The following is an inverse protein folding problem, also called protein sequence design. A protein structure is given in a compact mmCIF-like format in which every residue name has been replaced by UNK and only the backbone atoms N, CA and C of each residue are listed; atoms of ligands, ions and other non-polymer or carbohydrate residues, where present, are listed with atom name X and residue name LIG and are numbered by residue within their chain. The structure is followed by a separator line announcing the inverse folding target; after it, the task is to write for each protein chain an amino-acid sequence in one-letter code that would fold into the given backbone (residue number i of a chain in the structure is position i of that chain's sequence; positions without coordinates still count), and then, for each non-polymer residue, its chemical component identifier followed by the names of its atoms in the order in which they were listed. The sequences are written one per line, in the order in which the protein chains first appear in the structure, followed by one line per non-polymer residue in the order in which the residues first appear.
data_IF_361481452606
#
_entry.id   IF_361481452606
#
_cell.length_a   1.000
_cell.length_b   1.000
_cell.length_c   1.000
_cell.angle_alpha   90.00
_cell.angle_beta   90.00
_cell.angle_gamma   90.00
#
_symmetry.space_group_name_H-M   'P 1'
#
loop_
_entity.id
_entity.type
_entity.pdbx_description
1 polymer ?
#
# COMPACT_ATOMS: atom_id res chain seq x y z
N UNK A 1 -10.20 31.73 24.39
CA UNK A 1 -11.30 32.11 23.68
C UNK A 1 -12.60 31.76 24.99
N UNK A 2 -12.56 32.29 25.95
CA UNK A 2 -13.59 32.72 26.91
C UNK A 2 -14.04 34.11 27.16
N UNK A 3 -14.26 35.03 26.36
CA UNK A 3 -13.82 36.48 26.26
C UNK A 3 -15.31 36.41 25.18
N UNK A 4 -16.69 36.34 25.78
CA UNK A 4 -17.75 36.38 25.24
C UNK A 4 -18.58 35.12 25.13
N UNK A 5 -20.00 36.10 25.71
CA UNK A 5 -21.06 34.93 25.90
C UNK A 5 -21.72 33.20 25.21
N UNK A 6 -20.74 32.93 24.28
CA UNK A 6 -20.42 31.78 23.78
C UNK A 6 -19.87 30.52 24.12
N UNK A 7 -20.31 29.79 25.23
CA UNK A 7 -19.56 28.77 25.36
C UNK A 7 -19.59 27.73 24.79
N UNK A 8 -18.61 27.37 24.22
CA UNK A 8 -18.54 26.47 23.34
C UNK A 8 -18.91 24.63 23.63
N UNK A 9 -19.86 24.69 22.36
CA UNK A 9 -20.23 22.89 22.44
C UNK A 9 -19.40 22.09 22.47
N UNK A 10 -19.55 20.82 23.02
CA UNK A 10 -19.06 19.52 22.53
C UNK A 10 -19.05 19.32 21.54
N UNK A 11 -19.57 19.92 20.48
CA UNK A 11 -18.77 19.75 19.09
C UNK A 11 -17.92 20.34 18.24
N UNK A 12 -17.80 21.85 18.90
CA UNK A 12 -16.43 22.22 18.47
C UNK A 12 -15.53 21.77 19.28
N UNK A 13 -15.53 21.33 20.20
CA UNK A 13 -14.11 20.97 21.18
C UNK A 13 -13.98 19.68 20.20
N UNK A 14 -15.14 18.47 19.50
CA UNK A 14 -14.75 17.11 18.93
C UNK A 14 -13.71 17.97 17.63
N UNK A 15 -14.29 19.08 16.88
CA UNK A 15 -14.17 19.54 15.89
C UNK A 15 -12.11 19.97 15.92
N UNK A 16 -11.73 21.02 17.37
CA UNK A 16 -10.39 21.26 17.51
C UNK A 16 -9.85 19.55 18.12
N UNK A 17 -10.10 18.90 18.54
CA UNK A 17 -9.28 17.71 19.03
C UNK A 17 -8.82 16.55 17.97
N UNK A 18 -10.17 16.94 16.92
CA UNK A 18 -9.77 15.89 15.36
C UNK A 18 -8.57 16.81 14.55
N UNK A 19 -8.71 17.75 14.54
CA UNK A 19 -8.02 19.36 14.02
C UNK A 19 -6.59 18.66 14.23
N UNK A 20 -5.79 18.75 15.50
CA UNK A 20 -5.10 18.33 16.54
C UNK A 20 -4.44 17.05 15.68
N UNK A 21 -5.29 16.26 16.02
CA UNK A 21 -5.22 15.00 15.90
C UNK A 21 -4.76 14.13 13.96
N UNK A 22 -5.25 14.97 13.40
CA UNK A 22 -5.47 14.99 12.06
C UNK A 22 -3.74 15.36 11.04
N UNK A 23 -3.62 16.39 12.28
CA UNK A 23 -1.90 17.10 12.15
C UNK A 23 -1.08 16.83 12.61
N UNK A 24 -1.39 15.46 13.53
CA UNK A 24 -0.26 14.67 14.45
C UNK A 24 -0.07 15.40 15.47
N UNK A 25 -0.56 16.69 16.08
CA UNK A 25 -0.46 17.48 17.04
C UNK A 25 -1.03 16.25 18.81
N UNK A 26 -0.33 14.92 18.89
CA UNK A 26 -1.34 14.26 19.52
C UNK A 26 -1.45 14.52 20.84
N UNK A 27 0.17 14.95 21.77
CA UNK A 27 0.38 15.83 22.90
C UNK A 27 -0.84 16.89 22.79
N UNK A 28 -0.80 18.44 21.81
CA UNK A 28 -1.65 19.22 22.13
C UNK A 28 -3.03 18.70 22.30
N UNK A 29 -3.48 17.20 21.58
CA UNK A 29 -4.77 17.24 22.14
C UNK A 29 -4.81 16.12 22.97
N UNK A 30 -3.72 15.60 23.92
CA UNK A 30 -4.29 14.88 24.84
C UNK A 30 -4.55 16.35 25.89
N UNK A 31 -3.27 17.03 26.10
CA UNK A 31 -2.98 18.31 26.59
C UNK A 31 -4.61 19.15 26.99
N UNK A 32 -5.56 19.31 25.58
CA UNK A 32 -6.27 19.78 25.84
C UNK A 32 -7.61 19.10 26.01
N UNK A 33 -7.71 17.99 25.70
CA UNK A 33 -8.59 17.03 26.25
C UNK A 33 -8.62 16.97 27.74
N UNK A 34 -7.28 16.79 28.69
CA UNK A 34 -7.19 16.80 29.96
C UNK A 34 -7.67 18.04 30.37
N UNK A 35 -7.59 19.15 30.45
CA UNK A 35 -7.60 20.42 30.01
C UNK A 35 -9.38 20.74 30.22
N UNK A 36 -9.95 20.66 29.45
CA UNK A 36 -11.36 20.26 29.01
C UNK A 36 -12.03 19.63 30.51
N UNK A 37 -11.26 18.59 30.30
CA UNK A 37 -11.88 17.47 31.48
C UNK A 37 -11.60 18.05 33.29
N UNK A 38 -10.76 19.04 33.09
CA UNK A 38 -10.79 19.65 34.58
C UNK A 38 -11.71 20.91 34.68
N UNK A 39 -12.46 21.33 33.26
CA UNK A 39 -13.25 22.61 33.07
C UNK A 39 -14.83 21.75 33.94
N UNK A 40 -15.19 20.65 33.71
CA UNK A 40 -16.00 19.96 33.96
C UNK A 40 -16.63 19.61 32.54
N UNK A 41 -15.85 19.54 31.11
CA UNK A 41 -16.42 18.98 29.86
C UNK A 41 -16.02 17.49 30.08
N UNK A 42 -17.79 16.99 30.03
CA UNK A 42 -17.65 15.74 29.84
C UNK A 42 -17.85 14.68 28.77
N UNK A 43 -16.50 13.74 28.73
CA UNK A 43 -16.60 13.17 26.94
C UNK A 43 -17.01 12.43 26.51
N UNK A 44 -17.88 12.46 25.70
CA UNK A 44 -18.63 11.47 25.31
C UNK A 44 -17.92 10.03 24.35
N UNK A 45 -18.43 9.18 23.65
CA UNK A 45 -18.04 7.97 22.83
C UNK A 45 -17.27 8.57 21.47
N UNK A 46 -17.50 9.20 20.55
CA UNK A 46 -16.90 10.52 20.06
C UNK A 46 -15.92 11.34 19.96
N UNK A 47 -15.49 11.42 21.36
CA UNK A 47 -14.63 12.53 21.69
C UNK A 47 -13.38 11.35 21.76
N UNK A 48 -13.82 10.49 22.69
CA UNK A 48 -12.95 9.37 22.46
C UNK A 48 -12.60 8.52 21.22
N UNK A 49 -13.27 8.45 20.27
CA UNK A 49 -12.69 7.88 19.01
C UNK A 49 -12.34 8.43 18.47
N UNK A 50 -12.06 9.77 18.41
CA UNK A 50 -11.22 10.78 17.83
C UNK A 50 -9.67 10.21 18.16
N UNK A 51 -9.68 10.78 19.78
CA UNK A 51 -8.10 10.81 20.36
C UNK A 51 -7.43 9.05 20.21
N UNK A 52 -8.65 8.15 20.26
CA UNK A 52 -7.95 6.80 19.61
C UNK A 52 -7.35 6.67 18.07
N UNK A 53 -8.30 7.34 17.50
CA UNK A 53 -8.09 7.68 15.71
C UNK A 53 -6.71 8.11 15.25
N UNK A 54 -6.79 9.53 16.02
CA UNK A 54 -5.24 10.22 16.37
C UNK A 54 -4.22 9.40 16.58
N UNK A 55 -4.30 8.87 17.95
CA UNK A 55 -3.21 8.16 18.32
C UNK A 55 -2.86 6.81 17.61
N UNK A 56 -3.86 6.40 17.02
CA UNK A 56 -3.74 5.28 16.20
C UNK A 56 -2.53 5.29 15.29
N UNK A 57 -3.19 6.28 14.54
CA UNK A 57 -2.77 7.13 13.68
C UNK A 57 -1.19 7.83 13.54
N UNK A 58 -0.88 8.49 14.64
CA UNK A 58 0.42 8.41 15.37
C UNK A 58 1.50 7.42 15.56
N UNK A 59 0.90 5.94 15.60
CA UNK A 59 1.53 4.53 16.45
C UNK A 59 1.70 4.74 17.29
N UNK A 60 0.73 5.40 18.70
CA UNK A 60 1.10 5.49 19.89
C UNK A 60 0.13 4.36 20.68
N UNK A 61 0.08 3.79 20.35
CA UNK A 61 -1.12 2.39 20.93
C UNK A 61 -0.66 1.76 22.11
N UNK A 62 -0.19 2.65 22.62
CA UNK A 62 -0.02 2.51 24.21
C UNK A 62 -0.75 3.63 25.27
N UNK A 63 -0.30 4.76 24.66
CA UNK A 63 -1.59 6.08 24.72
C UNK A 63 -2.91 5.54 24.07
N UNK A 64 -3.51 5.34 23.29
CA UNK A 64 -4.47 4.47 22.21
C UNK A 64 -5.08 3.73 23.39
N UNK A 65 -4.24 2.66 23.69
CA UNK A 65 -4.85 1.76 25.08
C UNK A 65 -5.61 2.15 26.00
N UNK A 66 -4.71 3.25 26.72
CA UNK A 66 -4.88 3.74 28.16
C UNK A 66 -6.89 4.79 27.73
N UNK A 67 -6.57 5.53 26.45
CA UNK A 67 -7.55 6.03 26.28
C UNK A 67 -8.91 5.43 26.25
N UNK A 68 -8.87 4.11 25.56
CA UNK A 68 -9.92 3.38 25.63
C UNK A 68 -10.32 2.26 26.88
N UNK A 69 -9.48 2.28 27.47
CA UNK A 69 -9.41 1.50 29.28
C UNK A 69 -10.34 3.30 29.87
N UNK A 70 -9.81 4.15 29.75
CA UNK A 70 -10.64 5.30 30.36
C UNK A 70 -12.23 5.80 29.78
N UNK A 71 -12.23 5.50 28.43
CA UNK A 71 -13.72 5.01 28.00
C UNK A 71 -14.54 4.31 28.63
N UNK A 72 -14.27 3.03 28.96
CA UNK A 72 -14.83 2.28 30.10
C UNK A 72 -15.37 2.13 30.82
N UNK A 73 -13.91 3.18 31.72
CA UNK A 73 -14.00 3.39 33.29
C UNK A 73 -14.89 4.96 33.40
N UNK A 74 -15.22 5.56 32.63
CA UNK A 74 -15.84 6.76 32.27
C UNK A 74 -17.83 6.04 32.16
N UNK A 75 -18.04 4.79 31.90
CA UNK A 75 -19.58 4.68 31.85
C UNK A 75 -19.81 4.17 30.05
N UNK A 76 -18.52 4.82 29.43
CA UNK A 76 -18.94 4.38 27.89
C UNK A 76 -18.59 3.11 27.45
N UNK A 77 -19.73 2.06 26.89
CA UNK A 77 -18.98 1.37 25.94
C UNK A 77 -18.60 1.26 24.56
N UNK A 78 -17.13 1.21 24.72
CA UNK A 78 -16.60 1.17 23.26
C UNK A 78 -17.77 0.24 22.42
N UNK A 79 -17.44 0.76 21.30
CA UNK A 79 -18.58 0.49 19.95
C UNK A 79 -17.50 -0.02 18.56
N UNK A 80 -18.14 -1.01 17.52
CA UNK A 80 -17.74 -1.76 16.87
C UNK A 80 -16.02 -0.77 16.19
N UNK A 81 -16.95 0.32 15.70
CA UNK A 81 -15.65 1.30 15.55
C UNK A 81 -14.37 1.29 16.35
N UNK A 82 -14.84 1.35 17.41
CA UNK A 82 -13.71 1.48 18.73
C UNK A 82 -12.52 0.65 18.05
N UNK A 83 -13.29 -0.72 18.58
CA UNK A 83 -12.59 -1.87 18.66
C UNK A 83 -11.84 -2.06 17.11
N UNK A 84 -12.40 -1.90 15.95
CA UNK A 84 -11.83 -2.14 14.79
C UNK A 84 -10.85 -0.79 14.78
N UNK A 85 -10.83 0.12 15.07
CA UNK A 85 -9.35 0.98 14.89
C UNK A 85 -8.52 0.54 15.70
N UNK A 86 -8.85 0.28 17.35
CA UNK A 86 -7.82 -0.11 17.75
C UNK A 86 -6.78 -1.24 17.10
N UNK A 87 -7.74 -2.43 16.71
CA UNK A 87 -7.28 -3.67 15.89
C UNK A 87 -6.60 -3.26 15.37
N UNK A 88 -7.12 -2.32 13.91
CA UNK A 88 -6.15 -2.02 13.03
C UNK A 88 -4.48 -1.37 13.26
N UNK A 89 -5.21 -0.52 13.93
CA UNK A 89 -3.78 0.03 15.23
C UNK A 89 -2.74 -1.28 15.23
N UNK A 90 -3.22 -2.40 16.00
CA UNK A 90 -1.98 -2.98 16.48
C UNK A 90 -1.29 -4.09 15.12
N UNK A 91 -2.38 -4.73 14.45
CA UNK A 91 -1.85 -5.20 13.18
C UNK A 91 -0.53 -4.50 12.07
N UNK A 92 -1.37 -3.16 12.06
CA UNK A 92 0.08 -2.13 11.58
C UNK A 92 1.15 -2.27 12.42
N UNK A 93 1.14 -2.15 13.32
CA UNK A 93 2.60 -2.27 14.41
C UNK A 93 3.05 -3.29 14.55
N UNK A 94 2.31 -4.80 13.87
CA UNK A 94 3.25 -5.60 13.87
C UNK A 94 2.80 -6.73 15.59
N UNK A 95 1.73 -5.87 16.50
CA UNK A 95 1.31 -6.22 17.66
C UNK A 95 0.07 -7.44 17.87
N UNK A 96 0.20 -8.58 16.39
CA UNK A 96 -1.22 -9.63 16.24
C UNK A 96 -1.68 -10.26 17.44
N UNK A 97 -0.88 -10.70 18.27
CA UNK A 97 -1.15 -11.16 19.64
C UNK A 97 -2.31 -10.08 20.40
N UNK A 98 -2.05 -9.22 20.29
CA UNK A 98 -3.16 -7.81 21.54
C UNK A 98 -4.09 -7.33 19.93
N UNK A 99 -3.73 -7.26 19.01
CA UNK A 99 -4.76 -7.41 18.04
C UNK A 99 -6.19 -8.69 18.95
N UNK A 100 -5.30 -9.80 18.31
CA UNK A 100 -6.53 -10.54 18.29
C UNK A 100 -7.29 -10.88 19.71
N UNK A 101 -6.80 -10.59 20.56
CA UNK A 101 -7.04 -10.22 21.99
C UNK A 101 -8.00 -9.25 21.87
N UNK A 102 -8.18 -8.17 20.73
CA UNK A 102 -9.49 -7.05 21.07
C UNK A 102 -10.17 -7.57 20.08
N UNK A 103 -9.62 -8.89 19.16
CA UNK A 103 -10.43 -9.43 18.27
C UNK A 103 -11.59 -9.87 19.28
N UNK A 104 -10.88 -10.82 20.32
CA UNK A 104 -11.83 -11.69 20.73
C UNK A 104 -12.83 -10.79 21.50
N UNK A 105 -12.34 -10.54 22.15
CA UNK A 105 -13.11 -9.26 22.89
C UNK A 105 -14.45 -8.54 22.03
N UNK A 106 -14.23 -8.19 20.97
CA UNK A 106 -15.15 -7.34 20.12
C UNK A 106 -16.40 -8.67 20.35
N UNK A 107 -15.87 -10.36 19.53
CA UNK A 107 -16.93 -11.18 19.84
C UNK A 107 -17.83 -11.52 21.16
N UNK A 108 -17.09 -11.65 21.80
CA UNK A 108 -17.55 -12.32 23.11
C UNK A 108 -18.77 -10.73 23.62
N UNK A 109 -18.52 -9.57 22.90
CA UNK A 109 -19.34 -8.32 23.16
C UNK A 109 -20.39 -8.18 21.87
N UNK A 110 -20.71 -9.91 21.14
CA UNK A 110 -21.71 -9.43 20.36
C UNK A 110 -21.44 -8.54 18.87
N UNK A 111 -20.59 -8.10 18.88
CA UNK A 111 -20.15 -6.74 17.60
C UNK A 111 -19.81 -7.75 16.36
N UNK A 112 -20.55 -6.99 15.59
CA UNK A 112 -20.29 -7.67 13.97
C UNK A 112 -19.64 -6.63 13.85
N UNK A 113 -18.27 -7.13 12.38
CA UNK A 113 -17.97 -6.55 11.60
C UNK A 113 -18.73 -5.82 10.12
N UNK A 114 -18.43 -4.79 9.73
CA UNK A 114 -18.25 -3.83 8.60
C UNK A 114 -17.63 -4.50 7.72
N UNK A 115 -17.55 -4.74 6.25
CA UNK A 115 -16.41 -5.24 5.30
C UNK A 115 -15.61 -4.53 5.61
N UNK A 116 -15.16 -3.38 6.10
CA UNK A 116 -13.82 -2.66 6.74
C UNK A 116 -13.30 -3.94 7.45
N UNK A 117 -14.02 -3.83 8.72
CA UNK A 117 -13.48 -4.78 10.03
C UNK A 117 -13.04 -5.87 9.36
N UNK A 118 -13.29 -6.68 8.67
CA UNK A 118 -13.43 -7.96 8.19
C UNK A 118 -12.16 -8.46 7.02
N UNK A 119 -12.35 -7.11 6.32
CA UNK A 119 -10.46 -6.50 5.67
C UNK A 119 -9.43 -6.92 6.67
N UNK A 120 -9.79 -6.19 7.44
CA UNK A 120 -8.10 -5.78 8.25
C UNK A 120 -8.33 -7.40 9.41
N UNK A 121 -9.15 -8.03 9.80
CA UNK A 121 -9.20 -9.09 9.82
C UNK A 121 -8.19 -10.48 9.24
N UNK A 122 -9.16 -10.54 8.35
CA UNK A 122 -8.32 -11.16 6.99
C UNK A 122 -6.93 -10.90 7.02
N UNK A 123 -6.70 -9.66 6.46
CA UNK A 123 -5.42 -9.13 6.28
C UNK A 123 -4.64 -9.51 7.30
N UNK A 124 -4.78 -9.53 8.86
CA UNK A 124 -4.09 -9.54 9.96
C UNK A 124 -3.67 -11.42 9.56
N UNK A 125 -4.52 -12.23 9.38
CA UNK A 125 -4.17 -13.45 9.59
C UNK A 125 -3.41 -13.97 8.11
N UNK A 126 -3.61 -13.58 7.04
CA UNK A 126 -2.77 -13.64 5.23
C UNK A 126 -1.46 -13.29 6.31
N UNK A 127 -1.10 -12.05 6.82
CA UNK A 127 0.56 -11.77 7.39
C UNK A 127 1.13 -12.40 8.31
N UNK A 128 0.55 -13.20 9.36
CA UNK A 128 0.70 -14.00 10.08
C UNK A 128 1.27 -15.47 9.78
N UNK A 129 0.56 -15.88 8.39
CA UNK A 129 0.73 -17.18 7.90
C UNK A 129 -0.48 -18.10 8.39
N UNK A 130 -1.67 -17.36 8.94
CA UNK A 130 -2.73 -18.45 9.72
C UNK A 130 -4.11 -18.42 8.85
N UNK A 131 -3.44 -18.80 7.33
CA UNK A 131 -4.56 -18.73 5.94
C UNK A 131 -6.05 -19.74 6.09
N UNK A 132 -5.83 -20.52 7.06
CA UNK A 132 -7.31 -21.21 7.48
C UNK A 132 -8.31 -20.23 8.13
N UNK A 133 -7.56 -19.32 9.19
CA UNK A 133 -8.67 -18.73 10.07
C UNK A 133 -9.08 -17.66 9.08
N UNK A 134 -8.31 -17.12 8.07
CA UNK A 134 -8.40 -16.01 7.33
C UNK A 134 -9.46 -16.29 6.25
N UNK A 135 -9.78 -17.68 6.02
CA UNK A 135 -10.24 -18.33 4.64
C UNK A 135 -11.65 -18.47 5.87
N UNK A 136 -11.99 -19.07 7.30
CA UNK A 136 -12.94 -19.24 8.00
C UNK A 136 -13.87 -17.78 7.67
N UNK A 137 -12.52 -16.45 8.19
CA UNK A 137 -13.48 -15.13 8.20
C UNK A 137 -14.24 -14.81 7.03
N UNK A 138 -13.48 -15.30 5.83
CA UNK A 138 -13.99 -14.70 4.42
C UNK A 138 -15.79 -15.58 4.19
N UNK A 139 -15.83 -17.15 4.54
CA UNK A 139 -17.20 -17.24 4.78
C UNK A 139 -17.91 -16.89 5.80
N UNK A 140 -17.35 -16.55 6.75
CA UNK A 140 -18.13 -15.77 7.68
C UNK A 140 -18.70 -14.80 7.32
N UNK A 141 -17.95 -13.42 7.03
CA UNK A 141 -18.53 -12.41 6.11
C UNK A 141 -19.07 -12.66 4.89
N UNK A 142 -19.60 -13.58 4.36
CA UNK A 142 -20.45 -14.26 3.82
C UNK A 142 -21.51 -14.54 3.90
N UNK A 143 -21.82 -15.24 5.21
CA UNK A 143 -22.79 -15.88 6.54
C UNK A 143 -23.40 -14.71 6.83
N UNK A 144 -22.48 -13.73 7.32
CA UNK A 144 -23.04 -12.65 7.81
C UNK A 144 -24.05 -11.36 6.92
N UNK A 145 -24.01 -11.66 5.49
CA UNK A 145 -24.09 -10.86 4.43
C UNK A 145 -23.36 -9.81 4.20
N UNK A 146 -22.23 -9.43 4.61
CA UNK A 146 -21.05 -8.16 4.35
C UNK A 146 -20.43 -8.41 3.11
N UNK A 147 -21.33 -7.66 2.16
CA UNK A 147 -20.73 -7.51 0.96
C UNK A 147 -19.17 -7.18 0.56
N UNK A 148 -18.35 -7.25 0.14
CA UNK A 148 -16.77 -6.63 -0.05
C UNK A 148 -16.83 -5.91 -1.38
N UNK A 149 -16.20 -4.53 -1.30
CA UNK A 149 -16.48 -3.65 -2.61
C UNK A 149 -15.44 -3.94 -3.56
N UNK A 150 -15.03 -3.36 -4.70
CA UNK A 150 -14.14 -4.02 -5.62
C UNK A 150 -12.63 -3.55 -4.89
N UNK A 151 -12.68 -2.28 -4.12
CA UNK A 151 -11.40 -1.71 -3.22
C UNK A 151 -10.84 -2.80 -2.12
N UNK A 152 -12.14 -3.44 -1.71
CA UNK A 152 -11.36 -4.33 -1.00
C UNK A 152 -11.29 -5.66 -1.56
N UNK A 153 -12.13 -6.27 -2.28
CA UNK A 153 -11.17 -7.40 -3.13
C UNK A 153 -9.92 -6.89 -3.56
N UNK A 154 -9.54 -6.26 -4.40
CA UNK A 154 -8.33 -5.52 -5.00
C UNK A 154 -7.26 -5.69 -3.69
N UNK A 155 -7.37 -5.34 -2.72
CA UNK A 155 -6.72 -4.88 -1.35
C UNK A 155 -6.28 -6.54 -0.62
N UNK A 156 -7.41 -7.19 -0.85
CA UNK A 156 -7.35 -8.71 -0.49
C UNK A 156 -5.99 -9.75 -1.68
N UNK A 157 -6.65 -9.87 -2.61
CA UNK A 157 -6.09 -10.42 -3.91
C UNK A 157 -4.30 -9.73 -3.83
N UNK A 158 -4.13 -8.41 -3.99
CA UNK A 158 -3.24 -8.05 -3.28
C UNK A 158 -2.58 -8.34 -2.54
N UNK A 159 -2.86 -8.47 -0.99
CA UNK A 159 -2.53 -9.06 -0.08
C UNK A 159 -1.65 -10.65 -0.47
N UNK A 160 -3.17 -11.46 -0.37
CA UNK A 160 -2.51 -12.91 -1.26
C UNK A 160 -1.27 -12.98 -1.87
N UNK A 161 -1.46 -11.94 -3.09
CA UNK A 161 -0.06 -11.96 -4.07
C UNK A 161 1.00 -11.86 -3.38
N UNK A 162 0.82 -10.66 -2.68
CA UNK A 162 2.69 -10.04 -1.96
C UNK A 162 2.81 -11.49 -0.76
N UNK A 163 2.15 -12.37 -0.37
CA UNK A 163 2.48 -13.25 0.80
C UNK A 163 2.80 -14.52 0.07
N UNK A 164 2.44 -14.68 -1.44
CA UNK A 164 3.09 -15.91 -2.64
C UNK A 164 1.98 -16.96 -2.52
N UNK A 165 0.41 -16.26 -2.32
CA UNK A 165 -0.71 -17.32 -2.22
C UNK A 165 -1.55 -17.00 -3.29
N UNK A 166 -0.50 -17.36 -3.93
CA UNK A 166 -1.40 -17.32 -5.71
C UNK A 166 -2.99 -18.23 -5.89
N UNK A 167 -2.78 -19.17 -5.29
CA UNK A 167 -4.36 -20.10 -5.32
C UNK A 167 -5.74 -19.30 -4.63
N UNK A 168 -4.96 -18.48 -3.46
CA UNK A 168 -6.28 -18.06 -2.62
C UNK A 168 -6.55 -17.01 -3.23
N UNK A 169 -5.43 -16.01 -3.80
CA UNK A 169 -5.77 -15.02 -5.01
C UNK A 169 -6.44 -15.11 -5.73
N UNK A 170 -6.33 -15.87 -6.77
CA UNK A 170 -7.38 -16.42 -7.65
C UNK A 170 -8.95 -17.04 -7.77
N UNK A 171 -9.30 -18.00 -6.27
CA UNK A 171 -10.91 -18.06 -5.26
C UNK A 171 -10.95 -16.60 -4.95
N UNK A 172 -10.33 -15.68 -4.84
CA UNK A 172 -10.75 -14.29 -4.48
C UNK A 172 -11.34 -13.95 -5.25
N UNK A 173 -10.55 -13.90 -6.75
CA UNK A 173 -10.92 -13.36 -7.84
C UNK A 173 -11.88 -14.00 -8.39
N UNK A 174 -12.28 -15.51 -8.52
CA UNK A 174 -13.13 -16.10 -9.00
C UNK A 174 -14.77 -15.62 -7.98
N UNK A 175 -14.12 -15.31 -6.45
CA UNK A 175 -15.84 -15.11 -5.81
C UNK A 175 -16.10 -13.89 -5.75
N UNK A 176 -15.11 -12.78 -6.19
CA UNK A 176 -15.54 -11.23 -6.84
C UNK A 176 -15.86 -11.38 -8.48
N UNK A 177 -16.07 -12.27 -9.12
CA UNK A 177 -16.92 -12.45 -10.37
C UNK A 177 -18.22 -12.84 -10.23
N UNK A 178 -18.23 -13.84 -9.28
CA UNK A 178 -19.05 -14.46 -8.99
C UNK A 178 -20.48 -13.67 -7.61
N UNK A 179 -20.01 -12.59 -7.73
CA UNK A 179 -20.42 -11.64 -6.79
C UNK A 179 -21.18 -10.48 -8.03
N UNK A 180 -20.71 -10.46 -9.01
CA UNK A 180 -20.81 -9.71 -9.98
C UNK A 180 -19.93 -8.44 -10.39
N UNK A 181 -18.98 -8.52 -9.60
CA UNK A 181 -17.37 -7.32 -9.63
C UNK A 181 -16.99 -7.95 -11.09
N UNK A 182 -16.61 -6.98 -12.19
CA UNK A 182 -15.72 -7.24 -12.93
C UNK A 182 -14.67 -7.11 -12.64
N UNK A 183 -13.36 -7.82 -13.27
CA UNK A 183 -12.36 -7.24 -13.15
C UNK A 183 -11.82 -6.33 -13.88
N UNK A 184 -11.30 -5.53 -12.97
CA UNK A 184 -10.55 -3.96 -13.74
C UNK A 184 -9.08 -3.79 -14.20
N UNK A 185 -8.15 -3.16 -14.96
CA UNK A 185 -7.17 -3.42 -15.32
C UNK A 185 -6.36 -3.61 -13.89
N UNK A 186 -6.69 -2.91 -12.61
CA UNK A 186 -5.79 -2.84 -11.72
C UNK A 186 -6.14 -4.24 -10.93
N UNK A 187 -7.16 -4.70 -10.85
CA UNK A 187 -7.43 -6.14 -10.60
C UNK A 187 -6.02 -6.84 -11.25
N UNK A 188 -6.08 -7.00 -12.61
CA UNK A 188 -5.15 -7.82 -13.51
C UNK A 188 -3.76 -7.33 -13.38
N UNK A 189 -3.52 -6.29 -13.24
CA UNK A 189 -2.53 -5.72 -12.72
C UNK A 189 -1.35 -6.28 -11.68
N UNK A 190 -2.14 -6.37 -10.38
CA UNK A 190 -2.54 -7.06 -8.76
C UNK A 190 -1.48 -8.08 -9.29
N UNK A 191 -2.59 -9.03 -10.20
CA UNK A 191 -2.11 -10.31 -10.18
C UNK A 191 -0.74 -10.60 -11.32
N UNK A 192 -0.56 -9.61 -12.37
CA UNK A 192 0.67 -10.03 -12.49
C UNK A 192 2.07 -9.40 -12.00
N UNK A 193 1.67 -8.42 -10.75
CA UNK A 193 2.81 -8.29 -10.03
C UNK A 193 3.19 -9.26 -9.00
N UNK A 194 1.74 -10.19 -8.53
CA UNK A 194 1.77 -10.93 -7.70
C UNK A 194 2.86 -12.82 -7.86
N UNK A 195 2.34 -12.42 -9.46
CA UNK A 195 2.85 -14.11 -10.08
C UNK A 195 4.56 -13.34 -10.58
N UNK A 196 4.57 -12.46 -10.65
CA UNK A 196 6.39 -11.80 -10.64
C UNK A 196 7.03 -11.95 -9.43
N UNK A 197 6.31 -11.84 -8.41
CA UNK A 197 6.93 -11.87 -6.94
C UNK A 197 7.14 -12.92 -7.03
N UNK A 198 6.17 -14.02 -7.03
CA UNK A 198 6.43 -15.87 -6.21
C UNK A 198 7.06 -16.28 -7.62
N UNK A 199 7.49 -15.33 -9.05
CA UNK A 199 8.79 -16.11 -9.93
C UNK A 199 8.19 -16.94 -11.07
N UNK A 200 6.54 -16.75 -11.27
CA UNK A 200 5.65 -17.19 -12.37
C UNK A 200 5.59 -16.65 -13.13
N UNK A 201 7.11 -16.05 -13.79
CA UNK A 201 6.93 -15.56 -15.15
C UNK A 201 5.83 -16.07 -16.39
N UNK A 202 6.28 -17.28 -16.29
CA UNK A 202 5.09 -17.72 -17.38
C UNK A 202 3.85 -17.27 -17.36
N UNK A 203 3.53 -17.85 -16.15
CA UNK A 203 1.92 -16.99 -15.85
C UNK A 203 1.86 -15.62 -15.87
N UNK A 204 2.54 -15.20 -15.46
CA UNK A 204 2.54 -13.36 -15.73
C UNK A 204 2.38 -12.96 -16.98
N UNK A 205 3.08 -13.49 -18.34
CA UNK A 205 3.08 -13.57 -19.39
C UNK A 205 1.58 -14.10 -19.86
N UNK A 206 1.41 -15.28 -19.76
CA UNK A 206 -0.30 -15.15 -20.32
C UNK A 206 -1.00 -14.85 -19.49
N UNK A 207 -0.77 -14.26 -18.60
CA UNK A 207 -2.17 -13.50 -18.26
C UNK A 207 -2.20 -12.00 -18.51
N UNK A 208 -0.95 -11.10 -19.03
CA UNK A 208 -0.81 -10.34 -19.72
C UNK A 208 -1.58 -10.57 -20.99
N UNK A 209 -1.42 -11.61 -21.99
CA UNK A 209 -1.90 -11.97 -23.19
C UNK A 209 -3.07 -12.09 -23.03
N UNK A 210 -3.90 -12.70 -21.83
CA UNK A 210 -5.21 -12.58 -21.51
C UNK A 210 -5.68 -11.11 -21.54
N UNK A 211 -5.22 -9.91 -20.76
CA UNK A 211 -5.61 -8.93 -20.54
C UNK A 211 -5.63 -8.33 -22.03
N UNK A 212 -4.84 -8.33 -22.98
CA UNK A 212 -4.55 -7.66 -23.99
C UNK A 212 -5.58 -8.08 -24.96
N UNK A 213 -6.32 -9.85 -25.09
CA UNK A 213 -7.00 -10.20 -25.49
C UNK A 213 -8.72 -9.66 -24.83
N UNK A 214 -8.62 -9.44 -23.92
CA UNK A 214 -10.16 -9.07 -23.67
C UNK A 214 -9.95 -7.19 -23.39
N UNK A 215 -9.32 -6.54 -23.94
CA UNK A 215 -8.76 -5.32 -24.53
C UNK A 215 -8.31 -4.11 -23.47
N UNK A 216 -7.88 -4.99 -22.71
CA UNK A 216 -6.84 -4.36 -21.38
C UNK A 216 -5.70 -3.88 -22.29
N UNK A 217 -5.65 -3.67 -23.30
CA UNK A 217 -4.40 -3.21 -24.36
C UNK A 217 -3.64 -2.13 -23.34
N UNK A 218 -2.11 -1.92 -23.83
CA UNK A 218 -1.16 -0.82 -23.57
C UNK A 218 -1.00 -1.19 -21.71
N UNK A 219 -0.69 -2.26 -21.22
CA UNK A 219 -0.82 -2.04 -19.75
C UNK A 219 0.79 -1.98 -18.89
N UNK A 220 1.35 -0.58 -19.44
CA UNK A 220 2.30 -0.22 -18.95
C UNK A 220 3.15 -1.00 -17.48
N UNK A 221 1.84 -0.82 -16.82
CA UNK A 221 2.36 -1.29 -15.04
C UNK A 221 2.76 -2.44 -15.59
N UNK A 222 1.76 -3.24 -15.98
CA UNK A 222 2.20 -4.88 -15.87
C UNK A 222 3.59 -5.63 -17.12
N UNK A 223 3.48 -4.89 -18.06
CA UNK A 223 4.76 -4.71 -18.74
C UNK A 223 6.08 -4.33 -17.41
N UNK A 224 5.67 -2.93 -16.85
CA UNK A 224 6.92 -2.79 -16.03
C UNK A 224 7.25 -3.65 -15.16
N UNK A 225 6.50 -4.65 -14.70
CA UNK A 225 6.33 -5.61 -12.78
C UNK A 225 7.37 -6.89 -14.20
N UNK A 226 6.99 -6.56 -15.40
CA UNK A 226 7.75 -8.07 -16.02
C UNK A 226 9.12 -7.57 -16.32
N UNK A 227 9.12 -6.46 -16.70
CA UNK A 227 10.99 -6.07 -16.91
C UNK A 227 11.44 -6.06 -16.34
N UNK A 228 11.08 -5.38 -14.71
CA UNK A 228 11.80 -5.46 -13.52
C UNK A 228 11.89 -6.78 -13.24
N UNK A 229 10.76 -7.15 -13.00
CA UNK A 229 11.23 -9.20 -12.04
C UNK A 229 12.10 -9.68 -13.32
N UNK A 230 11.86 -9.79 -14.68
CA UNK A 230 13.08 -10.42 -15.43
C UNK A 230 14.32 -9.60 -15.34
N UNK A 231 14.86 -8.85 -14.65
CA UNK A 231 16.05 -8.15 -14.68
C UNK A 231 16.04 -8.41 -13.11
N UNK A 232 16.01 -8.20 -12.17
CA UNK A 232 16.24 -8.95 -10.76
C UNK A 232 16.54 -9.95 -11.18
N UNK A 233 15.95 -10.86 -11.12
CA UNK A 233 16.17 -12.21 -11.72
C UNK A 233 17.44 -13.14 -13.00
N UNK A 234 18.09 -11.78 -13.31
CA UNK A 234 19.30 -12.08 -14.52
C UNK A 234 19.42 -11.85 -15.37
N UNK A 235 17.48 -12.39 -15.72
CA UNK A 235 17.24 -13.32 -17.43
C UNK A 235 16.66 -11.89 -18.07
N UNK A 236 18.00 -11.11 -18.37
CA UNK A 236 18.20 -9.86 -19.16
C UNK A 236 17.57 -9.98 -20.42
N UNK A 237 18.42 -10.72 -21.18
CA UNK A 237 17.84 -11.55 -22.60
C UNK A 237 16.32 -11.67 -22.94
N UNK A 238 15.51 -12.13 -22.06
CA UNK A 238 13.91 -12.12 -21.48
C UNK A 238 13.53 -10.62 -21.11
N UNK A 239 14.16 -9.61 -20.52
CA UNK A 239 13.61 -8.58 -20.52
C UNK A 239 13.33 -7.39 -21.27
N UNK A 240 14.84 -7.70 -22.17
CA UNK A 240 15.03 -6.92 -23.46
C UNK A 240 13.96 -7.25 -24.37
N UNK A 241 13.54 -8.59 -24.56
CA UNK A 241 12.47 -8.81 -25.64
C UNK A 241 11.13 -8.63 -25.09
N UNK A 242 10.88 -8.45 -23.58
CA UNK A 242 9.59 -7.90 -23.47
C UNK A 242 9.71 -6.72 -23.75
N UNK A 243 10.76 -5.61 -23.29
CA UNK A 243 10.63 -3.92 -23.25
C UNK A 243 10.59 -3.73 -24.98
N UNK A 244 11.19 -4.77 -26.18
CA UNK A 244 11.31 -4.63 -27.55
C UNK A 244 9.56 -4.35 -27.85
N UNK A 245 8.71 -5.32 -27.22
CA UNK A 245 7.53 -5.77 -27.82
C UNK A 245 6.72 -4.64 -27.28
N UNK A 246 6.84 -3.60 -26.34
CA UNK A 246 6.01 -2.83 -25.77
C UNK A 246 5.77 -1.84 -26.81
N UNK A 247 4.67 -1.75 -26.99
CA UNK A 247 4.10 -0.23 -28.39
C UNK A 247 4.36 1.40 -27.50
N UNK A 248 4.09 0.99 -26.36
CA UNK A 248 4.41 2.38 -25.56
C UNK A 248 5.31 2.41 -24.14
N UNK A 249 6.61 3.40 -24.23
CA UNK A 249 7.40 3.22 -23.15
C UNK A 249 7.65 4.54 -22.38
N UNK A 250 7.54 4.50 -20.88
CA UNK A 250 7.52 5.89 -20.60
C UNK A 250 9.10 6.29 -20.08
N UNK A 251 8.97 6.83 -19.29
CA UNK A 251 10.08 7.35 -18.30
C UNK A 251 10.81 6.55 -17.41
N UNK A 252 9.63 6.34 -16.56
CA UNK A 252 10.12 5.07 -15.58
C UNK A 252 10.41 3.65 -16.39
N UNK A 253 9.88 2.94 -17.53
CA UNK A 253 9.92 1.92 -18.43
C UNK A 253 11.93 2.65 -18.70
N UNK A 254 11.71 2.90 -19.82
CA UNK A 254 13.32 3.19 -19.86
C UNK A 254 14.14 3.44 -18.94
N UNK A 255 14.12 3.82 -17.59
CA UNK A 255 15.24 3.97 -16.36
C UNK A 255 15.12 2.98 -16.04
N UNK A 256 14.43 1.97 -15.66
CA UNK A 256 14.37 0.50 -14.99
C UNK A 256 15.27 -0.32 -16.13
N UNK A 257 15.12 -0.61 -17.57
CA UNK A 257 15.56 -0.86 -18.56
C UNK A 257 17.27 -0.58 -18.21
N UNK A 258 17.28 0.61 -18.31
CA UNK A 258 18.95 0.78 -18.27
C UNK A 258 19.52 0.70 -16.97
N UNK A 259 18.57 0.59 -15.59
CA UNK A 259 19.12 -0.21 -14.27
C UNK A 259 19.21 -1.27 -14.80
N UNK A 260 18.12 -2.01 -14.98
CA UNK A 260 18.57 -3.42 -15.27
C UNK A 260 19.98 -4.10 -16.38
N UNK A 261 20.18 -3.15 -16.81
CA UNK A 261 21.27 -3.55 -18.02
C UNK A 261 22.51 -3.31 -17.16
N UNK A 262 22.86 -1.93 -16.57
CA UNK A 262 23.59 -1.71 -15.61
C UNK A 262 23.99 -2.37 -14.64
N UNK A 263 23.08 -3.58 -14.50
CA UNK A 263 22.78 -4.67 -12.72
C UNK A 263 23.83 -6.01 -13.50
N UNK A 264 23.26 -6.06 -14.41
CA UNK A 264 23.74 -7.65 -15.27
C UNK A 264 25.09 -7.11 -15.90
N UNK A 265 25.49 -5.79 -15.45
CA UNK A 265 27.33 -5.47 -16.60
C UNK A 265 27.24 -5.25 -18.21
N UNK A 266 25.76 -5.19 -18.32
CA UNK A 266 25.65 -4.85 -19.80
C UNK A 266 25.74 -3.11 -20.07
N UNK A 267 27.40 -2.65 -19.75
CA UNK A 267 27.21 -1.07 -19.29
C UNK A 267 27.07 -0.45 -21.25
N UNK A 268 27.47 -1.03 -21.71
CA UNK A 268 27.79 -0.68 -23.65
C UNK A 268 25.97 -0.61 -24.18
N UNK A 269 25.13 -1.73 -23.94
CA UNK A 269 23.85 -1.52 -23.78
C UNK A 269 23.15 -0.45 -23.29
N UNK A 270 23.46 -0.46 -22.11
CA UNK A 270 22.71 0.96 -20.74
C UNK A 270 23.24 2.19 -21.75
N UNK A 271 24.76 2.25 -21.89
CA UNK A 271 25.06 3.44 -22.72
C UNK A 271 24.18 3.74 -23.82
N UNK A 272 24.10 2.89 -24.59
CA UNK A 272 23.35 2.79 -25.75
C UNK A 272 22.13 3.64 -25.87
N UNK A 273 21.03 3.09 -24.86
CA UNK A 273 19.69 3.07 -24.37
C UNK A 273 19.82 4.43 -23.71
N UNK A 274 20.20 4.92 -23.22
CA UNK A 274 20.80 6.33 -22.00
C UNK A 274 20.31 7.47 -23.36
N UNK A 275 21.52 7.28 -24.31
CA UNK A 275 21.81 7.77 -25.47
C UNK A 275 21.06 8.10 -26.27
N UNK A 276 20.33 7.20 -26.66
CA UNK A 276 18.91 7.19 -27.35
C UNK A 276 17.81 8.28 -26.64
N UNK A 277 17.45 7.69 -25.74
CA UNK A 277 16.48 8.60 -24.81
C UNK A 277 17.20 9.84 -24.59
N UNK A 278 18.32 10.39 -24.20
CA UNK A 278 18.74 11.90 -24.33
C UNK A 278 18.46 12.74 -25.77
N UNK A 279 18.78 11.37 -26.47
CA UNK A 279 18.75 12.07 -28.42
C UNK A 279 17.03 12.58 -28.68
N UNK A 280 16.02 11.77 -28.35
CA UNK A 280 14.84 11.81 -27.99
C UNK A 280 13.81 12.54 -26.98
N UNK A 281 14.25 13.54 -26.15
CA UNK A 281 13.79 14.04 -25.41
C UNK A 281 13.13 13.37 -24.14
N UNK A 282 13.27 12.13 -23.91
CA UNK A 282 12.66 11.37 -23.04
C UNK A 282 13.31 11.27 -21.76
N UNK A 283 13.08 11.88 -20.71
CA UNK A 283 13.30 12.41 -19.32
C UNK A 283 13.77 10.64 -18.58
N UNK A 284 15.14 10.46 -18.32
CA UNK A 284 15.36 9.46 -17.61
C UNK A 284 15.60 9.57 -16.13
N UNK A 285 14.95 8.70 -14.63
CA UNK A 285 15.29 9.20 -13.69
C UNK A 285 17.22 9.31 -12.94
N UNK A 286 17.30 9.90 -12.72
CA UNK A 286 18.66 10.57 -11.95
C UNK A 286 19.70 9.01 -11.88
N UNK A 287 18.52 8.43 -11.35
CA UNK A 287 19.40 7.11 -10.07
C UNK A 287 19.60 6.39 -11.95
N UNK A 288 19.35 6.06 -12.20
CA UNK A 288 19.45 5.30 -14.03
C UNK A 288 20.58 6.03 -14.38
N UNK A 289 20.45 7.10 -14.75
CA UNK A 289 21.95 7.68 -14.93
C UNK A 289 22.90 8.09 -14.51
N UNK A 290 23.15 7.77 -12.71
CA UNK A 290 24.32 7.60 -12.14
C UNK A 290 24.77 6.63 -12.07
N UNK A 291 23.59 5.21 -12.46
CA UNK A 291 24.40 3.93 -12.38
C UNK A 291 25.16 3.39 -13.69
N UNK A 292 24.76 4.21 -14.53
CA UNK A 292 25.28 4.49 -16.47
C UNK A 292 26.94 4.58 -16.23
N UNK A 293 26.97 5.72 -15.41
CA UNK A 293 27.90 6.41 -15.38
C UNK A 293 29.10 6.12 -13.99
N UNK A 294 28.39 5.52 -13.04
CA UNK A 294 29.18 4.82 -11.53
C UNK A 294 29.69 3.66 -12.61
N UNK A 295 28.67 2.67 -13.26
CA UNK A 295 29.13 1.46 -14.12
C UNK A 295 30.38 1.73 -14.85
N UNK A 296 30.43 2.69 -15.43
CA UNK A 296 31.48 2.59 -16.27
C UNK A 296 32.86 3.41 -15.81
N UNK A 297 33.04 3.85 -14.89
CA UNK A 297 33.76 4.33 -13.88
C UNK A 297 34.06 2.86 -13.47
N UNK A 298 33.87 1.82 -12.75
CA UNK A 298 34.15 0.82 -11.95
C UNK A 298 34.55 -0.03 -13.24
N UNK A 299 34.64 -0.25 -14.46
CA UNK A 299 34.71 -0.88 -15.12
C UNK A 299 36.09 -0.92 -16.03
N UNK A 300 36.69 0.60 -15.24
CA UNK A 300 37.51 0.91 -15.81
C UNK A 300 37.74 2.20 -17.12
N UNK A 301 36.14 2.16 -17.86
CA UNK A 301 35.70 3.04 -18.67
C UNK A 301 35.73 4.98 -18.72
N UNK A 302 36.47 5.52 -17.98
CA UNK A 302 36.26 6.57 -17.27
C UNK A 302 36.35 7.67 -18.32
N UNK A 303 37.00 7.36 -19.75
CA UNK A 303 36.67 8.56 -20.69
C UNK A 303 34.94 8.39 -21.30
N UNK A 304 34.55 7.38 -21.51
CA UNK A 304 32.89 6.60 -21.92
C UNK A 304 32.06 7.55 -20.88
N UNK A 305 32.46 7.46 -19.55
CA UNK A 305 31.90 8.04 -18.33
C UNK A 305 31.65 9.53 -18.47
N UNK A 306 33.19 10.30 -18.82
CA UNK A 306 33.13 11.72 -18.80
C UNK A 306 32.07 12.22 -20.23
N UNK A 307 32.23 11.32 -21.06
CA UNK A 307 31.41 11.71 -22.41
C UNK A 307 29.85 11.43 -22.13
N UNK A 308 29.02 10.65 -21.16
CA UNK A 308 27.89 10.54 -21.13
C UNK A 308 27.35 11.72 -19.83
N UNK A 309 28.62 11.73 -18.92
CA UNK A 309 28.03 12.72 -18.32
C UNK A 309 27.87 14.52 -18.59
N UNK A 310 29.03 14.61 -20.19
CA UNK A 310 29.27 15.95 -20.67
C UNK A 310 27.38 16.48 -21.14
N UNK A 311 27.39 15.14 -21.86
CA UNK A 311 25.67 14.92 -22.20
C UNK A 311 24.77 14.65 -21.71
N UNK A 312 24.34 14.15 -20.56
CA UNK A 312 23.59 14.47 -19.47
C UNK A 312 23.59 16.25 -19.02
N UNK A 313 24.65 16.66 -18.77
CA UNK A 313 24.75 18.15 -18.63
C UNK A 313 23.79 19.06 -19.35
N UNK A 314 24.52 18.78 -21.00
CA UNK A 314 23.77 19.24 -21.99
C UNK A 314 22.15 19.11 -22.01
N UNK A 315 21.97 17.88 -22.13
CA UNK A 315 20.62 17.98 -22.15
C UNK A 315 19.40 18.50 -20.95
N UNK A 316 20.05 18.50 -20.08
CA UNK A 316 19.55 19.38 -18.97
C UNK A 316 19.07 21.11 -19.24
N UNK A 317 20.31 21.88 -20.02
CA UNK A 317 20.37 22.92 -20.42
C UNK A 317 19.56 23.35 -21.60
N UNK A 318 19.20 22.43 -22.07
CA UNK A 318 17.95 22.64 -23.09
C UNK A 318 16.55 22.02 -23.12
N UNK A 319 16.65 21.79 -22.17
CA UNK A 319 15.05 21.82 -21.14
C UNK A 319 14.92 22.54 -19.44
#
# INVERSE_FOLDING_TARGET
MICGDLTPCTATFNIMLNGLCKNRYTDNALRMFRGLQKHGFVPELVTYNILIKGLCKAGRLRTARWILKELGDSGHAPNAITYTTIMKCCFRNRKYKLGLEILSAMKRKGYTFDGFGYCTVIAAFVKIGRLKEATDYMEQMVTDGVQLDIVSYNTLINLYCKEGKLEAAYLLLDEMEKQGFECDKYTHTILIDGLCKAGNIKGARLHLEYMNKIGFDSNLEAYNCIVDRLGKDGKIDHAINVFESMEVKDSFTYSSMVHNLCKAKRLPSASKLLLSCLKSGVRILKSAQKAVVDGLRHSGCRREAKKIQSKIRMAKISH
#
